data_IF_062663393376
#
_entry.id   IF_062663393376
#
_cell.length_a   1.000
_cell.length_b   1.000
_cell.length_c   1.000
_cell.angle_alpha   90.00
_cell.angle_beta   90.00
_cell.angle_gamma   90.00
#
_symmetry.space_group_name_H-M   'P 1'
#
loop_
_entity.id
_entity.type
_entity.pdbx_description
1 polymer ?
#
# COMPACT_ATOMS: atom_id res chain seq x y z
N UNK A 1 -45.02 69.02 47.24
CA UNK A 1 -44.73 69.05 48.38
C UNK A 1 -42.97 67.99 47.94
N UNK A 2 -41.74 68.65 47.79
CA UNK A 2 -40.89 68.04 47.08
C UNK A 2 -40.03 67.70 48.73
N UNK A 3 -40.29 66.00 49.01
CA UNK A 3 -39.50 65.70 50.27
C UNK A 3 -38.12 65.29 49.37
N UNK A 4 -37.43 65.67 50.18
CA UNK A 4 -35.78 66.12 49.79
C UNK A 4 -35.58 64.62 50.54
N UNK A 5 -34.78 63.85 49.88
CA UNK A 5 -34.01 62.69 50.67
C UNK A 5 -32.91 63.24 52.10
N UNK A 6 -32.92 62.43 52.34
CA UNK A 6 -31.93 62.20 53.62
C UNK A 6 -30.78 62.28 53.38
N UNK A 7 -29.65 63.30 54.22
CA UNK A 7 -28.54 63.11 53.74
C UNK A 7 -27.83 61.71 53.63
N UNK A 8 -27.65 60.80 54.17
CA UNK A 8 -27.89 59.79 54.25
C UNK A 8 -28.31 58.24 53.22
N UNK A 9 -29.07 58.70 53.37
CA UNK A 9 -29.91 57.73 51.66
C UNK A 9 -29.38 58.67 50.40
N UNK A 10 -29.30 59.73 50.49
CA UNK A 10 -28.38 60.31 49.61
C UNK A 10 -26.80 59.14 49.28
N UNK A 11 -26.01 59.54 50.34
CA UNK A 11 -24.85 58.99 50.40
C UNK A 11 -24.94 57.39 50.07
N UNK A 12 -26.04 56.43 50.13
CA UNK A 12 -26.17 54.85 49.67
C UNK A 12 -26.22 54.66 48.53
N UNK A 13 -27.30 55.23 48.01
CA UNK A 13 -27.60 55.80 46.85
C UNK A 13 -26.40 55.98 45.63
N UNK A 14 -25.77 57.27 46.57
CA UNK A 14 -24.17 57.09 45.73
C UNK A 14 -23.76 56.33 45.64
N UNK A 15 -23.40 55.44 46.82
CA UNK A 15 -22.25 54.26 47.06
C UNK A 15 -22.96 53.06 45.59
N UNK A 16 -23.91 52.78 45.45
CA UNK A 16 -24.59 51.97 45.03
C UNK A 16 -24.55 52.10 43.70
N UNK A 17 -24.90 53.26 43.04
CA UNK A 17 -24.35 53.91 42.02
C UNK A 17 -22.83 53.55 41.10
N UNK A 18 -22.00 54.14 42.11
CA UNK A 18 -20.74 53.92 42.41
C UNK A 18 -20.26 52.24 41.73
N UNK A 19 -20.91 51.20 42.41
CA UNK A 19 -20.66 50.22 42.70
C UNK A 19 -21.49 49.45 41.29
N UNK A 20 -22.52 50.01 40.56
CA UNK A 20 -22.98 49.38 39.51
C UNK A 20 -22.05 49.75 38.24
N UNK A 21 -21.43 51.09 38.40
CA UNK A 21 -20.36 51.42 37.28
C UNK A 21 -19.26 50.51 37.46
N UNK A 22 -19.03 50.29 39.00
CA UNK A 22 -17.73 49.80 38.68
C UNK A 22 -17.59 48.20 38.08
N UNK A 23 -18.86 47.53 38.67
CA UNK A 23 -19.63 46.14 38.03
C UNK A 23 -19.29 46.12 36.76
N UNK A 24 -19.99 47.56 35.97
CA UNK A 24 -20.48 47.70 34.02
C UNK A 24 -19.34 48.00 33.43
N UNK A 25 -17.80 48.68 34.16
CA UNK A 25 -16.49 48.75 33.99
C UNK A 25 -15.49 47.30 33.96
N UNK A 26 -16.05 46.53 34.66
CA UNK A 26 -15.45 45.43 34.42
C UNK A 26 -16.04 44.10 33.68
N UNK A 27 -17.46 44.23 33.71
CA UNK A 27 -17.89 44.08 32.29
C UNK A 27 -17.08 44.03 30.76
N UNK A 28 -17.43 45.46 30.46
CA UNK A 28 -16.70 45.64 29.38
C UNK A 28 -15.26 45.71 29.26
N UNK A 29 -14.24 45.31 30.29
CA UNK A 29 -13.07 44.97 30.21
C UNK A 29 -13.04 43.93 30.09
N UNK A 30 -13.42 42.46 30.73
CA UNK A 30 -13.90 41.10 30.34
C UNK A 30 -14.18 40.83 28.74
N UNK A 31 -15.56 41.71 28.51
CA UNK A 31 -15.59 41.44 27.02
C UNK A 31 -14.83 41.81 26.26
N UNK A 32 -14.17 43.19 26.28
CA UNK A 32 -12.85 43.81 25.27
C UNK A 32 -11.43 42.54 25.49
N UNK A 33 -11.14 42.28 26.76
CA UNK A 33 -10.42 41.20 26.82
C UNK A 33 -10.80 39.34 25.88
N UNK A 34 -12.23 39.31 26.15
CA UNK A 34 -12.22 38.05 25.62
C UNK A 34 -12.70 38.23 23.95
N UNK A 35 -13.04 39.49 23.44
CA UNK A 35 -12.87 39.67 22.09
C UNK A 35 -11.60 39.49 21.65
N UNK A 36 -10.05 40.36 22.75
CA UNK A 36 -8.83 40.30 22.22
C UNK A 36 -8.13 39.06 21.99
N UNK A 37 -8.91 37.60 22.60
CA UNK A 37 -8.61 36.20 23.02
C UNK A 37 -9.59 35.67 21.02
N UNK A 38 -10.72 35.83 21.37
CA UNK A 38 -11.23 35.08 19.83
C UNK A 38 -10.78 36.14 18.48
N UNK A 39 -10.03 37.37 18.88
CA UNK A 39 -9.65 38.02 17.56
C UNK A 39 -8.24 36.93 17.35
N UNK A 40 -7.33 37.33 18.40
CA UNK A 40 -6.15 36.33 18.36
C UNK A 40 -6.29 34.61 17.60
N UNK A 41 -7.32 34.04 18.18
CA UNK A 41 -7.56 32.28 17.71
C UNK A 41 -8.22 32.61 16.17
N UNK A 42 -8.93 33.55 15.46
CA UNK A 42 -9.95 33.99 14.25
C UNK A 42 -8.21 34.46 13.31
N UNK A 43 -7.23 35.59 13.81
CA UNK A 43 -6.34 35.32 12.89
C UNK A 43 -5.24 34.09 13.25
N UNK A 44 -5.22 33.29 13.91
CA UNK A 44 -4.42 31.79 14.17
C UNK A 44 -4.74 30.92 13.28
N UNK A 45 -6.14 30.94 13.32
CA UNK A 45 -6.67 30.26 12.54
C UNK A 45 -6.52 30.45 10.82
N UNK A 46 -6.93 31.80 10.94
CA UNK A 46 -6.96 32.01 9.16
C UNK A 46 -4.91 31.89 8.93
N UNK A 47 -4.30 32.54 9.78
CA UNK A 47 -2.73 31.97 9.64
C UNK A 47 -2.67 30.51 8.85
N UNK A 48 -2.91 29.84 9.91
CA UNK A 48 -2.87 27.97 9.88
C UNK A 48 -3.24 27.83 8.59
N UNK A 49 -4.78 28.45 8.23
CA UNK A 49 -5.28 27.70 6.80
C UNK A 49 -4.42 28.38 5.47
N UNK A 50 -3.90 29.51 5.77
CA UNK A 50 -2.86 29.93 4.80
C UNK A 50 -1.92 29.45 4.70
N UNK A 51 -1.67 28.77 5.56
CA UNK A 51 0.34 27.88 5.35
C UNK A 51 -0.34 26.24 4.70
N UNK A 52 -1.46 25.91 5.35
CA UNK A 52 -1.98 24.49 4.93
C UNK A 52 -1.64 24.44 3.52
N UNK A 53 -2.65 25.75 2.83
CA UNK A 53 -2.78 26.06 1.20
C UNK A 53 -1.75 25.93 0.75
N UNK A 54 -0.82 26.60 1.37
CA UNK A 54 0.56 26.92 0.84
C UNK A 54 1.51 25.98 0.81
N UNK A 55 1.55 25.06 1.70
CA UNK A 55 1.64 24.11 1.78
C UNK A 55 1.84 22.55 0.68
N UNK A 56 0.52 22.86 1.14
CA UNK A 56 -0.79 22.01 -0.78
C UNK A 56 0.01 22.11 -2.01
N UNK A 57 0.15 23.25 -2.15
CA UNK A 57 0.59 23.79 -3.47
C UNK A 57 1.67 23.57 -3.41
N UNK A 58 2.91 24.06 -2.59
CA UNK A 58 4.17 23.25 -2.74
C UNK A 58 4.74 22.30 -2.68
N UNK A 59 3.75 21.31 -1.87
CA UNK A 59 3.67 19.39 -2.15
C UNK A 59 3.66 19.36 -3.58
N UNK A 60 2.08 19.90 -4.67
CA UNK A 60 2.08 19.57 -5.94
C UNK A 60 2.79 19.83 -6.70
N UNK A 61 3.66 20.97 -6.73
CA UNK A 61 4.96 21.48 -7.56
C UNK A 61 5.64 20.91 -7.17
N UNK A 62 6.72 20.30 -6.25
CA UNK A 62 7.88 19.47 -5.80
C UNK A 62 7.44 18.05 -6.43
N UNK A 63 6.15 17.20 -6.05
CA UNK A 63 6.03 16.29 -6.78
C UNK A 63 4.63 15.86 -7.44
N UNK A 64 4.94 16.10 -8.78
CA UNK A 64 4.31 15.87 -9.87
C UNK A 64 3.06 14.52 -9.70
N UNK A 65 2.15 14.12 -10.54
CA UNK A 65 1.28 13.50 -10.16
C UNK A 65 2.15 11.98 -10.13
N UNK A 66 3.37 11.79 -10.90
CA UNK A 66 3.62 10.49 -11.08
C UNK A 66 5.14 10.39 -10.36
N UNK A 67 5.19 11.25 -9.71
CA UNK A 67 5.90 11.29 -8.07
C UNK A 67 5.74 11.20 -7.04
N UNK A 68 4.53 12.03 -6.93
CA UNK A 68 3.51 11.61 -5.25
C UNK A 68 3.89 10.61 -4.69
N UNK A 69 4.37 10.98 -3.44
CA UNK A 69 4.98 9.60 -2.24
C UNK A 69 3.95 8.62 -1.92
N UNK A 70 2.78 9.41 -2.24
CA UNK A 70 1.14 8.61 -1.39
C UNK A 70 0.75 7.87 -2.82
N UNK A 71 0.60 8.34 -3.59
CA UNK A 71 0.51 7.58 -5.24
C UNK A 71 1.57 6.24 -5.47
N UNK A 72 2.50 6.81 -5.10
CA UNK A 72 3.99 5.40 -5.46
C UNK A 72 3.51 4.46 -3.94
N UNK A 73 3.42 4.96 -3.57
CA UNK A 73 2.64 3.84 -1.89
C UNK A 73 1.91 2.87 -2.42
N UNK A 74 0.67 3.68 -2.73
CA UNK A 74 -0.83 2.38 -3.53
C UNK A 74 -0.29 1.67 -4.56
N UNK A 75 0.25 2.71 -5.14
CA UNK A 75 0.81 1.66 -6.83
C UNK A 75 1.83 0.58 -6.24
N UNK A 76 2.38 0.88 -5.50
CA UNK A 76 3.69 -0.26 -5.12
C UNK A 76 2.66 -1.50 -4.36
N UNK A 77 1.99 -0.98 -3.50
CA UNK A 77 1.17 -2.18 -2.96
C UNK A 77 0.10 -2.81 -3.95
N UNK A 78 -0.32 -2.21 -5.00
CA UNK A 78 -1.29 -3.19 -5.60
C UNK A 78 -0.19 -3.79 -6.73
N UNK A 79 1.06 -3.21 -6.97
CA UNK A 79 1.87 -4.29 -8.02
C UNK A 79 2.24 -5.31 -6.89
N UNK A 80 2.73 -5.02 -5.76
CA UNK A 80 2.69 -6.78 -4.26
C UNK A 80 1.49 -7.44 -4.83
N UNK A 81 0.62 -6.96 -4.82
CA UNK A 81 -0.74 -7.89 -4.53
C UNK A 81 -0.98 -8.11 -5.96
N UNK A 82 -0.78 -7.87 -7.27
CA UNK A 82 -0.51 -8.51 -8.32
C UNK A 82 0.44 -9.22 -8.45
N UNK A 83 1.60 -8.96 -8.16
CA UNK A 83 2.50 -10.20 -8.29
C UNK A 83 2.22 -11.42 -7.10
N UNK A 84 1.90 -11.53 -6.09
CA UNK A 84 1.09 -12.84 -5.17
C UNK A 84 0.05 -13.55 -6.20
N UNK A 85 -1.02 -12.19 -6.94
CA UNK A 85 -2.37 -13.24 -7.78
C UNK A 85 -1.26 -13.85 -8.83
N UNK A 86 -0.02 -13.14 -9.73
CA UNK A 86 0.27 -14.06 -10.59
C UNK A 86 1.44 -14.87 -10.69
N UNK A 87 2.22 -15.50 -9.40
CA UNK A 87 2.55 -16.18 -8.95
C UNK A 87 1.79 -17.34 -8.52
N UNK A 88 0.52 -17.35 -7.83
CA UNK A 88 -0.51 -18.23 -7.86
C UNK A 88 -0.60 -18.78 -8.79
N UNK A 89 -0.78 -17.94 -9.95
CA UNK A 89 -1.34 -18.42 -11.03
C UNK A 89 -0.68 -19.14 -12.04
N UNK A 90 0.74 -18.66 -11.89
CA UNK A 90 1.89 -19.43 -12.34
C UNK A 90 2.15 -21.38 -12.09
N UNK A 91 2.22 -20.75 -10.55
CA UNK A 91 2.29 -22.17 -10.06
C UNK A 91 1.02 -22.90 -10.58
N UNK A 92 0.02 -22.82 -10.08
CA UNK A 92 -1.34 -23.66 -10.95
C UNK A 92 -1.42 -24.00 -12.20
N UNK A 93 -0.33 -23.05 -13.30
CA UNK A 93 -0.44 -23.59 -15.12
C UNK A 93 0.48 -24.69 -14.57
N UNK A 94 1.79 -24.60 -13.79
CA UNK A 94 2.81 -25.50 -13.75
C UNK A 94 1.91 -26.69 -13.45
N UNK A 95 1.18 -26.65 -12.31
CA UNK A 95 0.65 -28.16 -11.94
C UNK A 95 -0.59 -28.31 -13.05
N UNK A 96 -0.93 -27.87 -13.50
CA UNK A 96 -1.85 -28.42 -14.83
C UNK A 96 -1.03 -28.67 -16.16
N UNK A 97 0.33 -28.61 -16.31
CA UNK A 97 1.28 -28.91 -17.07
C UNK A 97 2.22 -30.45 -16.86
N UNK A 98 2.32 -30.42 -15.56
CA UNK A 98 2.82 -31.50 -14.94
C UNK A 98 1.50 -32.88 -15.00
N UNK A 99 0.92 -32.15 -14.70
CA UNK A 99 -0.61 -33.42 -14.71
C UNK A 99 -1.18 -33.80 -15.95
N UNK A 100 -0.66 -32.84 -17.24
CA UNK A 100 -0.96 -33.42 -18.42
C UNK A 100 0.51 -34.45 -19.08
N UNK A 101 1.63 -33.63 -18.66
CA UNK A 101 2.51 -34.47 -18.85
C UNK A 101 2.69 -36.01 -18.01
N UNK A 102 2.20 -36.19 -16.99
CA UNK A 102 1.86 -37.63 -16.44
C UNK A 102 1.39 -38.47 -17.09
N UNK A 103 -0.06 -37.61 -17.40
CA UNK A 103 -0.87 -38.20 -18.35
C UNK A 103 -1.03 -38.97 -19.51
N UNK A 104 0.12 -37.86 -20.97
CA UNK A 104 0.46 -38.29 -21.82
C UNK A 104 1.65 -39.04 -21.70
N UNK A 105 2.93 -39.55 -20.43
CA UNK A 105 3.45 -40.65 -20.30
C UNK A 105 2.89 -41.69 -20.14
N UNK A 106 1.86 -42.09 -19.17
CA UNK A 106 0.97 -42.97 -18.69
C UNK A 106 0.42 -43.66 -20.38
N UNK A 107 -0.40 -42.65 -20.83
CA UNK A 107 -1.49 -43.16 -22.33
C UNK A 107 0.38 -43.68 -23.57
N UNK A 108 1.41 -42.85 -23.35
CA UNK A 108 2.37 -43.84 -24.26
C UNK A 108 3.31 -44.82 -23.88
N UNK A 109 2.81 -45.29 -22.34
CA UNK A 109 3.59 -46.35 -21.81
C UNK A 109 2.62 -47.53 -22.58
N UNK A 110 1.11 -46.99 -22.38
CA UNK A 110 0.48 -47.99 -22.42
C UNK A 110 0.21 -48.41 -23.54
N UNK A 111 0.10 -47.33 -24.76
CA UNK A 111 -0.03 -48.04 -25.79
C UNK A 111 1.31 -48.96 -26.83
N UNK A 112 2.58 -48.23 -25.69
CA UNK A 112 3.86 -49.33 -26.23
C UNK A 112 3.49 -50.50 -25.51
N UNK A 113 3.17 -50.71 -24.74
CA UNK A 113 3.09 -52.23 -23.86
C UNK A 113 2.19 -52.95 -24.98
N UNK A 114 1.18 -52.54 -25.51
CA UNK A 114 0.19 -53.06 -26.43
C UNK A 114 0.54 -53.33 -27.56
N UNK A 115 1.38 -52.24 -28.25
CA UNK A 115 1.89 -52.90 -29.25
C UNK A 115 3.01 -53.72 -29.51
N UNK A 116 4.07 -53.90 -28.23
CA UNK A 116 4.90 -55.36 -27.65
C UNK A 116 3.98 -56.30 -27.95
N UNK A 117 3.41 -56.01 -27.20
CA UNK A 117 2.37 -57.83 -26.78
C UNK A 117 1.55 -58.30 -28.49
N UNK A 118 1.15 -56.95 -29.03
CA UNK A 118 0.35 -57.50 -30.69
C UNK A 118 1.93 -58.29 -31.40
N UNK A 119 2.92 -57.30 -31.39
CA UNK A 119 3.90 -58.00 -32.16
C UNK A 119 4.32 -59.29 -31.74
N UNK A 120 4.92 -59.16 -30.47
CA UNK A 120 5.18 -61.15 -29.81
C UNK A 120 3.86 -61.96 -30.38
N UNK A 121 3.04 -61.61 -30.63
CA UNK A 121 1.49 -62.16 -30.88
C UNK A 121 1.61 -63.02 -32.37
N UNK A 122 2.40 -61.64 -33.44
CA UNK A 122 2.01 -62.02 -34.83
C UNK A 122 3.79 -62.80 -35.18
N UNK A 123 4.59 -62.85 -33.81
CA UNK A 123 5.88 -63.75 -34.33
C UNK A 123 6.85 -62.54 -35.16
N UNK A 124 6.74 -61.13 -35.01
CA UNK A 124 6.93 -60.32 -35.90
C UNK A 124 8.40 -59.75 -34.62
N UNK A 125 9.34 -59.44 -35.24
CA UNK A 125 10.79 -59.66 -34.15
C UNK A 125 10.54 -57.54 -33.78
N UNK A 126 10.76 -57.57 -32.88
CA UNK A 126 10.98 -56.24 -31.75
C UNK A 126 11.97 -55.62 -32.14
N UNK A 127 12.07 -54.69 -32.95
CA UNK A 127 13.28 -53.65 -33.63
C UNK A 127 14.05 -53.04 -32.15
N UNK A 128 14.04 -52.66 -31.73
CA UNK A 128 13.99 -51.54 -30.69
C UNK A 128 14.44 -50.05 -31.26
N UNK A 129 15.34 -50.12 -32.35
CA UNK A 129 15.98 -49.01 -32.57
C UNK A 129 15.17 -48.04 -33.36
N UNK A 130 13.40 -48.06 -33.60
CA UNK A 130 12.28 -47.57 -34.30
C UNK A 130 11.14 -47.64 -33.65
N UNK A 131 11.04 -48.03 -32.54
CA UNK A 131 9.95 -48.05 -31.31
C UNK A 131 10.68 -46.92 -29.70
N UNK A 132 11.76 -47.18 -29.93
CA UNK A 132 12.21 -46.36 -28.52
C UNK A 132 12.73 -44.85 -29.19
N UNK A 133 13.11 -44.32 -30.31
CA UNK A 133 13.12 -42.67 -30.87
C UNK A 133 12.48 -42.00 -30.38
N UNK A 134 11.14 -42.07 -30.49
CA UNK A 134 10.04 -41.18 -30.43
C UNK A 134 9.50 -41.01 -28.88
N UNK A 135 10.04 -42.12 -27.95
CA UNK A 135 9.83 -42.24 -26.81
C UNK A 135 10.65 -41.63 -25.71
N UNK A 136 12.15 -41.78 -26.42
CA UNK A 136 13.42 -41.39 -25.50
C UNK A 136 13.30 -40.07 -26.14
N UNK A 137 13.11 -39.43 -26.95
CA UNK A 137 12.66 -37.97 -27.62
C UNK A 137 12.20 -37.34 -26.37
N UNK A 138 10.66 -37.52 -26.27
CA UNK A 138 9.69 -37.13 -25.36
C UNK A 138 10.22 -37.04 -24.09
N UNK A 139 11.07 -38.02 -23.36
CA UNK A 139 11.66 -38.26 -22.25
C UNK A 139 12.56 -36.92 -22.18
N UNK A 140 13.65 -36.82 -22.81
CA UNK A 140 14.54 -35.96 -23.10
C UNK A 140 13.74 -34.17 -23.12
N UNK A 141 12.93 -33.95 -24.08
CA UNK A 141 12.14 -32.84 -23.78
C UNK A 141 11.31 -32.72 -22.59
N UNK A 142 11.32 -33.37 -21.66
CA UNK A 142 10.52 -33.33 -20.64
C UNK A 142 11.85 -32.86 -19.39
N UNK A 143 12.58 -33.61 -19.46
CA UNK A 143 14.06 -33.74 -18.53
C UNK A 143 14.53 -32.31 -18.97
N UNK A 144 14.56 -31.87 -20.32
CA UNK A 144 15.35 -30.81 -20.54
C UNK A 144 14.46 -28.98 -20.03
N UNK A 145 13.07 -29.64 -20.03
CA UNK A 145 11.98 -28.89 -19.58
C UNK A 145 12.13 -28.09 -18.03
N UNK A 146 12.40 -29.79 -17.47
CA UNK A 146 12.13 -29.55 -15.90
C UNK A 146 13.49 -28.96 -15.67
N UNK A 147 14.41 -29.00 -16.26
CA UNK A 147 15.89 -28.43 -15.87
C UNK A 147 15.62 -27.10 -16.30
N UNK A 148 15.05 -26.70 -17.01
CA UNK A 148 14.74 -24.79 -17.64
C UNK A 148 13.97 -24.73 -16.14
N UNK A 149 13.27 -25.39 -16.05
CA UNK A 149 11.89 -24.36 -14.48
C UNK A 149 12.95 -24.56 -13.57
N UNK A 150 13.78 -25.56 -13.30
CA UNK A 150 14.63 -25.77 -11.85
C UNK A 150 15.59 -24.31 -11.45
N UNK A 151 16.60 -23.91 -13.10
CA UNK A 151 17.20 -23.25 -12.79
C UNK A 151 16.66 -22.19 -12.31
N UNK A 152 15.72 -21.62 -13.26
CA UNK A 152 14.89 -20.68 -12.93
C UNK A 152 14.17 -19.83 -11.63
N UNK A 153 14.31 -20.79 -11.20
CA UNK A 153 13.52 -21.29 -9.67
C UNK A 153 14.49 -21.11 -8.41
N UNK A 154 15.37 -21.88 -8.82
CA UNK A 154 16.79 -21.52 -7.74
C UNK A 154 17.76 -20.48 -8.20
N UNK A 155 17.59 -19.29 -7.79
CA UNK A 155 18.73 -18.10 -7.39
C UNK A 155 17.85 -16.72 -6.79
N UNK A 156 16.64 -17.47 -5.90
CA UNK A 156 15.85 -16.47 -4.89
C UNK A 156 16.78 -17.22 -3.34
N UNK A 157 18.06 -16.64 -3.24
CA UNK A 157 18.39 -17.02 -1.61
C UNK A 157 17.59 -15.66 -1.16
N UNK A 158 16.51 -16.14 -0.63
CA UNK A 158 15.86 -15.26 0.82
C UNK A 158 16.79 -14.53 1.84
N UNK A 159 17.26 -13.76 0.87
CA UNK A 159 18.12 -12.18 1.79
C UNK A 159 18.23 -11.02 0.70
N UNK A 160 16.45 -10.88 0.22
CA UNK A 160 15.91 -9.71 0.19
C UNK A 160 15.36 -9.38 1.69
N UNK A 161 16.14 -8.99 2.54
CA UNK A 161 15.60 -8.03 3.89
C UNK A 161 14.68 -6.90 3.50
N UNK A 162 12.95 -7.61 4.06
CA UNK A 162 11.93 -7.05 3.77
C UNK A 162 12.02 -6.09 4.63
N UNK A 163 12.98 -5.08 5.54
CA UNK A 163 12.94 -4.11 6.19
C UNK A 163 13.62 -3.04 5.54
N UNK A 164 14.15 -2.88 4.14
CA UNK A 164 15.07 -1.99 3.68
C UNK A 164 14.64 -0.73 3.29
N UNK A 165 13.01 -0.77 2.59
CA UNK A 165 12.63 -0.22 1.37
C UNK A 165 12.64 1.41 1.63
N UNK A 166 12.14 1.73 3.18
CA UNK A 166 12.30 2.54 3.74
C UNK A 166 13.51 3.49 4.01
N UNK A 167 14.37 2.65 4.19
CA UNK A 167 16.01 3.05 4.30
C UNK A 167 16.26 3.24 3.01
N UNK A 168 16.09 2.81 1.72
CA UNK A 168 16.80 2.95 0.95
C UNK A 168 15.77 4.19 -0.08
N UNK A 169 14.29 4.13 0.23
CA UNK A 169 14.05 5.68 0.21
C UNK A 169 14.35 6.91 0.53
N UNK A 170 14.92 6.93 1.90
CA UNK A 170 15.53 8.11 2.86
C UNK A 170 16.42 8.39 2.79
N UNK A 171 17.74 6.93 1.90
CA UNK A 171 19.03 7.39 2.26
C UNK A 171 19.21 8.09 0.77
N UNK A 172 18.45 8.33 -0.03
CA UNK A 172 18.36 8.74 -1.59
C UNK A 172 18.59 10.51 -1.32
N UNK A 173 17.96 11.36 -0.49
CA UNK A 173 17.32 12.02 -0.33
C UNK A 173 18.41 13.04 0.49
N UNK A 174 19.46 12.67 1.13
CA UNK A 174 20.30 13.26 2.14
C UNK A 174 22.03 13.87 1.36
N UNK A 175 21.85 13.86 0.03
CA UNK A 175 22.97 13.88 -0.86
C UNK A 175 22.83 14.88 -1.86
N UNK A 176 22.01 16.14 -1.00
CA UNK A 176 21.75 17.47 -2.01
C UNK A 176 22.19 18.25 -1.05
N UNK A 177 23.47 19.19 -1.23
CA UNK A 177 23.68 20.06 -0.48
C UNK A 177 23.41 21.25 -1.78
#
# INVERSE_FOLDING_TARGET
MLVGLGPEEREIKGKERERERERERERELRMEAMEGIVRLFTKANHDLNMLKHRLEKEFENVYPENANPMKLVSRIKKIQDDILILTGQCHHLLAAKQDLIDKAQTVLLENRNLLHRMQSSLGIPITPQQHDDPFTNFKQIIEEWTLQVRSKTGDKTDDADSGDLNKLLFSALVQSN
#
